data_IF_243343561892
#
_entry.id   IF_243343561892
#
_cell.length_a   1.000
_cell.length_b   1.000
_cell.length_c   1.000
_cell.angle_alpha   90.00
_cell.angle_beta   90.00
_cell.angle_gamma   90.00
#
_symmetry.space_group_name_H-M   'P 1'
#
loop_
_entity.id
_entity.type
_entity.pdbx_description
1 polymer ?
#
# COMPACT_ATOMS: atom_id res chain seq x y z
N UNK A 1 -0.12 3.62 17.98
CA UNK A 1 0.14 3.87 16.29
C UNK A 1 -1.25 3.59 15.68
N UNK A 2 -1.16 3.68 14.44
CA UNK A 2 -1.86 3.51 13.59
C UNK A 2 -1.34 3.45 11.95
N UNK A 3 -2.07 2.67 10.88
CA UNK A 3 -1.43 2.31 9.68
C UNK A 3 -2.61 3.04 8.79
N UNK A 4 -2.70 3.36 7.58
CA UNK A 4 -3.34 3.59 6.47
C UNK A 4 -3.11 2.60 5.67
N UNK A 5 -3.88 2.08 5.03
CA UNK A 5 -3.93 0.88 3.93
C UNK A 5 -4.63 1.52 2.21
N UNK A 6 -4.28 2.50 1.70
CA UNK A 6 -4.94 3.51 0.71
C UNK A 6 -4.71 2.36 -0.86
N UNK A 7 -5.58 2.04 -1.46
CA UNK A 7 -6.00 1.46 -2.78
C UNK A 7 -6.93 2.08 -3.69
N UNK A 8 -6.25 1.68 -4.76
CA UNK A 8 -7.04 1.46 -6.29
C UNK A 8 -7.52 0.23 -6.89
N UNK A 9 -8.53 0.19 -7.11
CA UNK A 9 -8.89 -0.93 -7.74
C UNK A 9 -9.99 -1.19 -8.22
N UNK A 10 -10.12 -1.78 -9.68
CA UNK A 10 -11.52 -1.87 -10.86
C UNK A 10 -12.30 -2.79 -10.46
N UNK A 11 -11.37 -4.73 -10.56
CA UNK A 11 -12.15 -5.39 -9.63
C UNK A 11 -11.82 -6.18 -8.39
N UNK A 12 -11.54 -5.41 -7.50
CA UNK A 12 -11.94 -5.45 -6.11
C UNK A 12 -10.60 -6.38 -5.60
N UNK A 13 -9.94 -7.00 -6.23
CA UNK A 13 -8.63 -7.95 -6.19
C UNK A 13 -7.92 -7.21 -5.39
N UNK A 14 -7.29 -5.65 -5.79
CA UNK A 14 -6.19 -5.13 -4.82
C UNK A 14 -6.93 -4.70 -3.44
N UNK A 15 -7.97 -4.26 -3.31
CA UNK A 15 -8.72 -4.57 -1.84
C UNK A 15 -8.40 -6.06 -1.49
N UNK A 16 -8.43 -6.88 -2.09
CA UNK A 16 -8.75 -8.31 -1.34
C UNK A 16 -7.05 -8.42 -0.52
N UNK A 17 -6.16 -8.28 -1.51
CA UNK A 17 -4.72 -7.64 -0.92
C UNK A 17 -4.73 -7.00 -0.07
N UNK A 18 -5.38 -6.24 0.44
CA UNK A 18 -5.29 -4.55 1.03
C UNK A 18 -6.11 -5.08 2.35
N UNK A 19 -6.76 -6.39 2.11
CA UNK A 19 -7.25 -6.38 3.52
C UNK A 19 -6.77 -7.50 4.00
N UNK A 20 -6.07 -8.07 3.55
CA UNK A 20 -4.93 -9.88 4.06
C UNK A 20 -3.92 -8.95 4.83
N UNK A 21 -3.14 -7.42 3.94
CA UNK A 21 -2.30 -7.24 4.50
C UNK A 21 -2.50 -6.19 5.88
N UNK A 22 -3.81 -5.58 5.69
CA UNK A 22 -4.47 -4.94 7.16
C UNK A 22 -4.40 -6.19 8.15
N UNK A 23 -4.73 -7.62 7.92
CA UNK A 23 -5.15 -8.50 9.27
C UNK A 23 -3.55 -8.52 9.71
N UNK A 24 -1.93 -8.97 8.27
CA UNK A 24 -0.97 -9.32 9.13
C UNK A 24 -0.48 -8.41 9.87
N UNK A 25 -0.98 -6.55 9.73
CA UNK A 25 -0.95 -5.02 10.63
C UNK A 25 -1.39 -5.48 11.60
N UNK A 26 -2.91 -5.73 11.53
CA UNK A 26 -3.64 -5.59 12.82
C UNK A 26 -3.18 -7.25 13.85
N UNK A 27 -2.52 -8.27 13.45
CA UNK A 27 -2.11 -8.92 14.42
C UNK A 27 -0.87 -8.90 15.54
N UNK A 28 -0.14 -7.39 15.06
CA UNK A 28 0.88 -6.98 15.68
C UNK A 28 0.49 -5.94 16.60
N UNK A 29 -0.90 -5.68 16.74
CA UNK A 29 -1.39 -4.57 17.73
C UNK A 29 -1.25 -3.09 17.07
N UNK A 30 -1.49 -2.97 15.83
CA UNK A 30 -1.55 -1.68 15.15
C UNK A 30 -2.93 -1.54 15.04
N UNK A 31 -3.35 -0.30 14.90
CA UNK A 31 -4.79 0.26 14.43
C UNK A 31 -4.98 0.28 12.79
N UNK A 32 -5.45 -0.37 11.50
CA UNK A 32 -5.77 -0.32 10.59
C UNK A 32 -6.82 0.23 9.75
N UNK A 33 -6.75 1.45 9.08
CA UNK A 33 -7.77 1.82 8.47
C UNK A 33 -7.35 1.76 6.85
N UNK A 34 -8.54 1.01 6.14
CA UNK A 34 -8.64 0.46 4.89
C UNK A 34 -9.36 1.59 3.81
N UNK A 35 -8.75 1.85 3.27
CA UNK A 35 -9.20 3.42 2.74
C UNK A 35 -9.06 2.99 0.67
N UNK A 36 -10.16 3.44 0.06
CA UNK A 36 -10.41 3.77 -1.06
C UNK A 36 -9.39 5.02 -1.66
N UNK A 37 -8.65 4.99 -2.49
CA UNK A 37 -7.66 6.24 -2.65
C UNK A 37 -8.90 7.83 -2.66
N UNK A 38 -9.73 7.01 -3.35
CA UNK A 38 -10.62 8.54 -3.52
C UNK A 38 -11.27 9.34 -2.36
N UNK A 39 -11.19 8.48 -1.55
CA UNK A 39 -11.72 8.99 -0.03
C UNK A 39 -10.56 9.77 0.87
N UNK A 40 -9.21 9.79 0.07
CA UNK A 40 -8.46 10.62 0.76
C UNK A 40 -8.38 12.01 -0.25
N UNK A 41 -8.85 13.26 0.36
CA UNK A 41 -9.03 14.23 -0.06
C UNK A 41 -8.16 15.66 0.09
N UNK A 42 -6.98 15.41 1.59
CA UNK A 42 -5.99 16.23 1.92
C UNK A 42 -4.69 15.80 2.42
N UNK A 43 -3.60 15.68 1.91
CA UNK A 43 -2.44 15.41 2.63
C UNK A 43 -2.18 15.66 3.33
N UNK A 44 -2.40 16.12 4.67
CA UNK A 44 -2.82 16.52 6.31
C UNK A 44 -3.37 14.88 6.97
N UNK A 45 -4.44 14.31 5.67
CA UNK A 45 -5.16 13.04 6.37
C UNK A 45 -4.12 12.05 6.32
N UNK A 46 -3.10 12.09 5.21
CA UNK A 46 -1.89 11.05 5.13
C UNK A 46 -1.17 11.20 6.38
N UNK A 47 -0.85 12.48 7.47
CA UNK A 47 0.04 12.60 7.81
C UNK A 47 0.01 11.77 9.59
N UNK A 48 -1.49 11.82 10.16
CA UNK A 48 -1.73 10.98 10.84
C UNK A 48 -1.60 9.60 11.28
N UNK A 49 -0.86 9.24 10.25
CA UNK A 49 -0.39 7.43 10.24
C UNK A 49 0.91 7.76 10.70
N UNK A 50 1.35 6.19 11.18
CA UNK A 50 2.68 5.96 11.51
C UNK A 50 3.44 5.18 10.21
N UNK A 51 2.24 4.53 9.80
CA UNK A 51 2.53 3.18 8.75
C UNK A 51 1.81 3.73 7.27
N UNK A 52 2.05 3.44 6.05
CA UNK A 52 1.52 4.02 5.42
C UNK A 52 1.27 3.04 4.01
N UNK A 53 0.70 2.11 3.51
CA UNK A 53 0.80 1.27 2.45
C UNK A 53 -0.20 1.52 1.35
N UNK A 54 0.48 1.94 0.22
CA UNK A 54 -0.27 2.16 -0.96
C UNK A 54 -0.48 0.92 -2.00
N UNK A 55 -1.50 0.84 -2.60
CA UNK A 55 -1.71 -0.68 -3.52
C UNK A 55 -2.57 0.11 -4.89
N UNK A 56 -2.35 -0.53 -5.65
CA UNK A 56 -2.62 -0.04 -7.17
C UNK A 56 -2.77 -1.43 -8.22
N UNK A 57 -3.62 -1.59 -8.62
CA UNK A 57 -4.37 -2.71 -10.07
C UNK A 57 -2.93 -2.17 -10.97
N UNK A 58 -2.34 -3.00 -11.81
CA UNK A 58 -1.83 -2.58 -13.20
C UNK A 58 -2.66 -1.83 -14.38
N UNK A 59 -2.48 -0.86 -14.89
CA UNK A 59 -3.35 -0.44 -16.19
C UNK A 59 -2.21 0.36 -17.24
N UNK A 60 -2.34 -1.38 -18.39
CA UNK A 60 -1.28 -0.52 -19.57
C UNK A 60 0.14 -0.23 -19.25
N UNK A 61 0.90 -0.95 -18.44
CA UNK A 61 1.67 -1.18 -17.73
C UNK A 61 2.47 0.14 -16.52
N UNK A 62 1.15 0.62 -16.03
CA UNK A 62 1.00 1.91 -15.14
C UNK A 62 0.28 1.57 -13.96
N UNK A 63 0.36 2.82 -13.19
CA UNK A 63 -0.39 2.93 -11.75
C UNK A 63 -1.90 3.17 -12.78
N UNK A 64 -2.60 2.89 -11.74
CA UNK A 64 -4.16 3.60 -11.78
C UNK A 64 -4.08 4.66 -11.59
N UNK A 65 -4.90 5.62 -12.17
CA UNK A 65 -5.30 6.99 -12.53
C UNK A 65 -5.69 7.46 -10.86
N UNK A 66 -6.58 6.85 -10.76
CA UNK A 66 -6.89 7.56 -8.98
C UNK A 66 -5.95 7.68 -7.93
N UNK A 67 -4.57 6.37 -8.26
CA UNK A 67 -3.81 6.23 -7.28
C UNK A 67 -2.40 7.11 -7.65
N UNK A 68 -2.44 7.49 -9.04
CA UNK A 68 -1.42 8.85 -9.39
C UNK A 68 -1.97 9.69 -8.72
N UNK A 69 -3.35 10.06 -9.17
CA UNK A 69 -3.59 11.56 -8.50
C UNK A 69 -4.03 11.80 -6.84
N UNK A 70 -3.85 10.53 -5.83
CA UNK A 70 -3.33 10.49 -4.81
C UNK A 70 -1.84 11.09 -4.52
N UNK A 71 -1.22 10.13 -5.28
CA UNK A 71 0.05 9.92 -5.21
C UNK A 71 0.62 11.64 -5.13
N UNK A 72 0.01 12.48 -5.99
CA UNK A 72 0.21 13.80 -6.05
C UNK A 72 0.18 14.52 -5.41
N UNK A 73 -0.98 14.07 -4.28
CA UNK A 73 -1.57 14.62 -3.76
C UNK A 73 -0.55 14.41 -2.42
N UNK A 74 0.27 13.29 -1.97
CA UNK A 74 0.84 13.01 -0.92
C UNK A 74 2.54 13.89 -1.12
N UNK A 75 2.62 14.70 -2.12
CA UNK A 75 3.51 14.99 -2.40
C UNK A 75 3.80 16.30 -1.45
N UNK A 76 2.33 16.77 -0.98
CA UNK A 76 2.21 17.74 -0.34
C UNK A 76 2.40 17.73 1.12
N UNK A 77 2.34 16.67 1.28
CA UNK A 77 2.23 15.64 2.61
C UNK A 77 3.60 15.69 3.28
N UNK A 78 4.01 15.49 4.97
CA UNK A 78 5.48 15.73 5.31
C UNK A 78 5.18 14.20 5.68
N UNK A 79 6.09 12.88 4.51
CA UNK A 79 5.42 11.36 5.36
C UNK A 79 7.16 10.82 5.49
N UNK A 80 8.15 11.76 5.30
CA UNK A 80 9.51 11.39 5.42
C UNK A 80 10.03 10.64 6.85
N UNK A 81 10.26 9.64 6.33
CA UNK A 81 10.75 8.55 7.86
C UNK A 81 9.81 7.48 8.26
N UNK A 82 8.46 7.98 7.86
CA UNK A 82 7.62 6.87 7.93
C UNK A 82 7.20 5.66 7.48
N UNK A 83 6.96 4.22 7.99
CA UNK A 83 7.07 3.25 7.60
C UNK A 83 5.84 3.20 6.44
N UNK A 84 6.68 2.49 5.23
CA UNK A 84 5.79 2.11 4.40
C UNK A 84 5.63 0.73 3.48
N UNK A 85 4.77 0.54 2.59
CA UNK A 85 4.92 -0.47 1.58
C UNK A 85 3.79 -0.31 0.40
N UNK A 86 3.88 -1.30 -0.20
CA UNK A 86 3.33 -1.13 -1.51
C UNK A 86 3.07 -1.94 -2.11
N UNK A 87 1.86 -2.41 -2.83
CA UNK A 87 0.82 -3.68 -3.19
C UNK A 87 0.36 -3.67 -4.75
N UNK A 88 0.02 -4.66 -5.14
CA UNK A 88 -1.00 -4.88 -6.08
C UNK A 88 -1.36 -5.88 -6.90
N UNK A 89 -2.65 -5.80 -7.78
CA UNK A 89 -3.11 -7.14 -7.65
C UNK A 89 -2.39 -6.94 -9.27
N UNK A 90 -2.40 -8.07 -10.37
CA UNK A 90 -2.25 -7.43 -11.77
C UNK A 90 -2.46 -8.96 -12.61
N UNK A 91 -3.24 -8.51 -13.99
CA UNK A 91 -3.33 -9.59 -14.51
C UNK A 91 -2.03 -9.68 -15.69
N UNK A 92 -1.68 -9.15 -16.47
CA UNK A 92 -0.61 -9.17 -17.68
C UNK A 92 0.46 -8.72 -17.17
N UNK A 93 0.78 -7.32 -16.69
CA UNK A 93 2.21 -6.94 -15.45
C UNK A 93 1.93 -6.32 -14.65
N UNK A 94 2.71 -5.97 -13.88
CA UNK A 94 2.48 -6.16 -12.60
C UNK A 94 3.95 -4.96 -11.89
N UNK A 95 3.72 -4.22 -12.90
CA UNK A 95 4.93 -2.39 -12.64
C UNK A 95 4.11 -1.73 -11.16
N UNK A 96 2.96 -1.28 -11.48
CA UNK A 96 2.43 -0.57 -10.48
C UNK A 96 2.74 -0.51 -9.48
N UNK A 97 2.87 -1.58 -8.66
CA UNK A 97 3.63 -1.74 -7.51
C UNK A 97 5.51 -1.60 -6.99
N UNK A 98 5.91 -2.10 -8.28
CA UNK A 98 7.07 -1.14 -8.49
C UNK A 98 7.03 0.39 -8.21
N UNK A 99 6.41 0.99 -8.66
CA UNK A 99 6.30 2.14 -9.34
C UNK A 99 5.93 3.01 -7.77
N UNK A 100 4.75 2.41 -6.90
CA UNK A 100 4.68 3.67 -6.51
C UNK A 100 5.85 3.16 -4.89
N UNK A 101 6.33 1.90 -5.39
CA UNK A 101 7.32 1.79 -3.93
C UNK A 101 8.60 2.35 -4.18
N UNK A 102 8.92 2.74 -5.56
CA UNK A 102 9.76 4.08 -5.73
C UNK A 102 9.66 5.23 -5.87
N UNK A 103 8.63 5.51 -5.78
CA UNK A 103 8.23 7.20 -5.28
C UNK A 103 7.87 6.88 -3.88
N UNK A 104 7.33 5.84 -3.56
CA UNK A 104 7.83 6.31 -1.58
C UNK A 104 8.75 6.36 -1.27
N UNK A 105 9.74 5.64 -1.39
CA UNK A 105 10.84 5.51 -1.06
C UNK A 105 11.89 6.87 -1.57
N UNK A 106 11.88 6.79 -2.83
CA UNK A 106 12.93 8.33 -3.45
C UNK A 106 12.52 9.55 -3.41
N UNK A 107 10.93 9.46 -3.77
CA UNK A 107 9.88 11.08 -3.61
C UNK A 107 9.84 11.58 -2.03
N UNK A 108 8.86 10.78 -1.64
CA UNK A 108 8.37 10.93 0.12
C UNK A 108 9.66 10.61 0.91
N UNK A 109 10.51 9.91 1.04
CA UNK A 109 11.72 9.59 1.81
C UNK A 109 11.21 8.83 2.76
N UNK A 110 10.52 8.05 2.55
CA UNK A 110 9.67 7.02 3.44
C UNK A 110 10.81 6.12 3.85
N UNK A 111 10.52 5.51 4.89
CA UNK A 111 11.20 4.05 5.76
C UNK A 111 10.31 2.96 4.83
N UNK A 112 10.89 2.31 3.43
CA UNK A 112 10.20 1.56 2.93
C UNK A 112 10.38 -0.04 3.54
N UNK A 113 9.60 -1.07 3.88
CA UNK A 113 9.66 -2.26 3.84
C UNK A 113 10.43 -3.09 2.74
N UNK A 114 11.08 -4.25 2.80
CA UNK A 114 12.30 -4.37 1.63
C UNK A 114 12.20 -4.69 0.55
N UNK A 115 11.22 -4.82 -0.01
CA UNK A 115 10.15 -5.02 -0.99
C UNK A 115 8.74 -4.57 -1.48
N UNK A 116 8.27 -4.26 -2.43
CA UNK A 116 6.83 -4.27 -2.57
C UNK A 116 6.29 -5.76 -2.72
N UNK A 117 4.95 -5.95 -2.84
CA UNK A 117 4.44 -7.33 -3.05
C UNK A 117 3.19 -7.25 -4.13
N UNK A 118 3.41 -8.24 -4.84
CA UNK A 118 2.32 -8.00 -5.87
C UNK A 118 1.82 -9.49 -6.08
N UNK A 119 0.38 -10.13 -6.20
CA UNK A 119 0.20 -11.10 -6.94
C UNK A 119 -0.71 -10.92 -8.07
N UNK A 120 -0.77 -12.05 -8.58
CA UNK A 120 -1.46 -12.40 -9.70
C UNK A 120 -2.77 -12.50 -9.22
N UNK A 121 -4.07 -11.77 -9.84
CA UNK A 121 -5.90 -11.65 -9.36
C UNK A 121 -5.72 -12.98 -9.33
N UNK A 122 -5.66 -14.85 -9.83
CA UNK A 122 -5.52 -15.68 -9.73
C UNK A 122 -4.91 -16.28 -9.00
N UNK A 123 -3.64 -15.64 -8.25
CA UNK A 123 -3.42 -16.26 -7.43
C UNK A 123 -3.40 -15.79 -5.83
N UNK A 124 -4.31 -15.09 -5.65
CA UNK A 124 -4.55 -14.66 -4.21
C UNK A 124 -5.18 -15.53 -3.47
N UNK A 125 -6.18 -16.48 -3.99
CA UNK A 125 -6.77 -17.26 -2.86
C UNK A 125 -5.65 -18.19 -2.48
N UNK A 126 -4.70 -18.81 -3.16
CA UNK A 126 -3.27 -19.49 -2.71
C UNK A 126 -2.51 -18.96 -2.51
N UNK A 127 -2.06 -17.78 -1.71
CA UNK A 127 -1.24 -16.84 -1.25
C UNK A 127 -1.82 -15.74 -0.47
N UNK A 128 -2.80 -15.98 0.27
CA UNK A 128 -3.14 -15.31 1.34
C UNK A 128 -2.31 -14.79 2.51
N UNK A 129 -1.77 -16.05 2.82
CA UNK A 129 -0.80 -16.10 3.69
C UNK A 129 0.79 -15.10 4.07
N UNK A 130 0.81 -14.91 2.44
CA UNK A 130 2.30 -14.49 1.90
C UNK A 130 1.71 -12.65 2.20
N UNK A 131 0.46 -12.83 1.89
CA UNK A 131 0.14 -11.13 1.97
C UNK A 131 -0.59 -10.67 3.39
N UNK A 132 -0.75 -11.81 4.11
CA UNK A 132 -0.74 -11.41 6.03
C UNK A 132 0.97 -10.97 6.49
N UNK A 133 1.50 -12.17 5.67
CA UNK A 133 3.48 -11.90 6.29
C UNK A 133 3.41 -10.48 5.67
N UNK A 134 3.45 -10.15 4.83
CA UNK A 134 3.79 -8.60 4.20
C UNK A 134 3.64 -7.50 5.19
N UNK A 135 2.01 -7.90 5.82
CA UNK A 135 1.64 -6.61 6.49
C UNK A 135 2.53 -6.93 8.13
N UNK A 136 2.52 -8.36 8.64
CA UNK A 136 3.10 -8.38 9.89
C UNK A 136 5.10 -7.60 9.50
N UNK A 137 6.06 -7.96 8.25
CA UNK A 137 6.94 -7.23 8.12
C UNK A 137 7.20 -5.85 8.33
N UNK A 138 5.89 -5.23 7.52
CA UNK A 138 5.82 -3.69 7.47
C UNK A 138 5.48 -3.29 9.37
N UNK A 139 4.45 -3.80 10.15
CA UNK A 139 4.17 -3.89 11.25
C UNK A 139 5.80 -3.50 11.94
N UNK A 140 6.68 -5.23 11.64
CA UNK A 140 7.68 -5.33 12.41
C UNK A 140 8.58 -4.22 12.29
N UNK A 141 8.61 -3.17 11.34
CA UNK A 141 9.66 -2.41 11.39
C UNK A 141 8.71 -0.97 12.05
N UNK A 142 7.84 -0.72 12.30
CA UNK A 142 7.49 0.06 13.30
C UNK A 142 8.03 -0.25 14.94
N UNK A 143 7.88 -1.69 15.36
CA UNK A 143 7.79 -1.68 16.64
C UNK A 143 9.19 -2.67 16.61
N UNK A 144 10.69 -1.67 16.20
CA UNK A 144 11.65 -2.25 16.43
C UNK A 144 12.11 -1.38 17.68
#
# INVERSE_FOLDING_TARGET
>A
MKALIAYSTRTKNTLKIAELIAEGIRSSGIEVDTVPVRDIEKAEDLERYDVLAFGSATEGEDIQWGMEKMLKLAEEANLKGKVGGAFGAYGWSGEASEKIYAIMKNTFDMDMVRSFFRLKAEEIEDNKEEARDYGREIARMLTK
#
